data_IF_912489778771
#
_entry.id   IF_912489778771
#
_cell.length_a   1.000
_cell.length_b   1.000
_cell.length_c   1.000
_cell.angle_alpha   90.00
_cell.angle_beta   90.00
_cell.angle_gamma   90.00
#
_symmetry.space_group_name_H-M   'P 1'
#
loop_
_entity.id
_entity.type
_entity.pdbx_description
1 polymer ?
#
# COMPACT_ATOMS: atom_id res chain seq x y z
N UNK A 1 60.56 -19.95 31.84
CA UNK A 1 59.85 -19.42 33.14
C UNK A 1 58.53 -17.98 32.29
N UNK A 2 57.57 -18.33 31.63
CA UNK A 2 56.67 -17.15 31.42
C UNK A 2 55.61 -17.85 31.11
N UNK A 3 54.28 -17.80 31.97
CA UNK A 3 53.19 -18.13 31.67
C UNK A 3 52.19 -16.86 31.83
N UNK A 4 51.59 -16.86 30.60
CA UNK A 4 50.90 -15.88 30.92
C UNK A 4 49.05 -15.73 30.62
N UNK A 5 48.72 -15.14 31.71
CA UNK A 5 46.87 -15.21 32.25
C UNK A 5 45.83 -14.84 30.70
N UNK A 6 45.43 -15.95 30.33
CA UNK A 6 44.24 -15.29 29.47
C UNK A 6 43.03 -15.36 30.64
N UNK A 7 42.69 -13.92 30.04
CA UNK A 7 41.83 -13.30 30.78
C UNK A 7 40.35 -13.74 29.90
N UNK A 8 39.03 -14.17 30.80
CA UNK A 8 37.91 -14.92 30.13
C UNK A 8 36.93 -13.76 30.02
N UNK A 9 36.39 -13.37 29.20
CA UNK A 9 35.07 -12.14 29.03
C UNK A 9 33.85 -12.81 29.96
N UNK A 10 33.14 -12.42 30.66
CA UNK A 10 32.14 -12.45 31.21
C UNK A 10 30.93 -12.25 30.38
N UNK A 11 30.39 -13.32 29.81
CA UNK A 11 29.31 -13.17 28.81
C UNK A 11 28.02 -12.87 29.84
N UNK A 12 27.43 -11.52 29.93
CA UNK A 12 26.45 -11.11 30.16
C UNK A 12 24.99 -11.54 29.18
N UNK A 13 24.38 -12.94 30.02
CA UNK A 13 23.29 -13.21 29.42
C UNK A 13 21.91 -12.34 29.59
N UNK A 14 22.09 -11.53 28.54
CA UNK A 14 20.43 -10.32 29.09
C UNK A 14 19.43 -11.61 28.44
N UNK A 15 18.74 -11.42 29.46
CA UNK A 15 17.69 -12.38 29.42
C UNK A 15 16.46 -11.15 28.59
N UNK A 16 16.31 -12.37 27.05
CA UNK A 16 15.38 -11.80 26.14
C UNK A 16 13.71 -12.32 26.44
N UNK A 17 13.22 -10.97 27.03
CA UNK A 17 12.04 -10.57 27.64
C UNK A 17 11.01 -11.14 26.13
N UNK A 18 10.03 -12.48 26.36
CA UNK A 18 9.10 -12.92 25.42
C UNK A 18 7.97 -12.08 25.20
N UNK A 19 8.08 -10.85 25.04
CA UNK A 19 6.58 -9.85 24.61
C UNK A 19 5.31 -10.53 23.76
N UNK A 20 4.33 -11.00 24.90
CA UNK A 20 3.00 -11.70 24.85
C UNK A 20 2.36 -10.60 24.16
N UNK A 21 2.25 -10.82 22.76
CA UNK A 21 1.13 -9.68 21.88
C UNK A 21 0.00 -10.20 22.75
N UNK A 22 -0.58 -9.18 23.54
CA UNK A 22 -2.08 -9.20 23.35
C UNK A 22 -2.83 -9.33 22.77
N UNK A 23 -3.61 -10.63 22.56
CA UNK A 23 -4.74 -10.58 21.26
C UNK A 23 -5.81 -10.09 21.58
N UNK A 24 -5.65 -8.15 21.40
CA UNK A 24 -6.90 -7.28 21.18
C UNK A 24 -8.22 -8.40 21.07
N UNK A 25 -9.20 -7.68 21.18
CA UNK A 25 -10.49 -8.22 20.63
C UNK A 25 -10.84 -7.95 19.22
N UNK A 26 -10.89 -8.93 18.23
CA UNK A 26 -11.30 -8.50 16.76
C UNK A 26 -12.45 -7.13 17.25
N UNK A 27 -12.30 -6.51 16.02
CA UNK A 27 -12.95 -5.73 16.27
C UNK A 27 -14.26 -6.24 15.43
N UNK A 28 -15.86 -5.50 15.16
CA UNK A 28 -16.56 -6.03 14.81
C UNK A 28 -16.94 -5.93 13.06
N UNK A 29 -15.95 -4.68 12.64
CA UNK A 29 -15.83 -4.45 11.24
C UNK A 29 -14.29 -4.27 11.45
N UNK A 30 -14.12 -4.53 9.25
CA UNK A 30 -12.44 -3.86 9.35
C UNK A 30 -12.23 -2.25 9.41
N UNK A 31 -10.72 -1.59 9.76
CA UNK A 31 -10.51 -0.96 9.67
C UNK A 31 -10.45 -0.17 8.41
N UNK A 32 -10.73 1.38 8.39
CA UNK A 32 -10.43 1.80 6.84
C UNK A 32 -9.64 3.02 6.94
N UNK A 33 -8.73 3.50 6.50
CA UNK A 33 -7.95 4.69 6.34
C UNK A 33 -8.62 5.90 6.97
N UNK A 34 -8.03 6.01 8.18
CA UNK A 34 -8.26 7.35 9.25
C UNK A 34 -8.99 6.84 10.18
N UNK A 35 -8.94 5.41 10.58
CA UNK A 35 -10.04 5.01 11.73
C UNK A 35 -8.58 5.13 12.72
N UNK A 36 -8.90 5.20 14.10
CA UNK A 36 -7.57 4.57 15.02
C UNK A 36 -6.99 3.62 14.73
N UNK A 37 -7.12 2.31 14.19
CA UNK A 37 -7.17 1.08 13.90
C UNK A 37 -6.60 1.10 12.72
N UNK A 38 -6.31 1.90 11.85
CA UNK A 38 -6.03 1.81 10.92
C UNK A 38 -4.44 1.35 10.92
N UNK A 39 -3.56 0.00 10.19
CA UNK A 39 -2.27 0.11 10.28
C UNK A 39 -1.57 1.85 9.80
N UNK A 40 -0.36 2.06 10.87
CA UNK A 40 0.71 3.66 10.92
C UNK A 40 1.11 3.52 9.56
N UNK A 41 1.94 4.37 8.82
CA UNK A 41 2.91 3.96 8.18
C UNK A 41 4.20 3.32 8.24
N UNK A 42 4.56 2.71 9.81
CA UNK A 42 5.74 2.10 10.30
C UNK A 42 5.61 1.15 10.32
N UNK A 43 3.92 0.78 10.08
CA UNK A 43 3.65 -0.92 10.11
C UNK A 43 3.41 -1.07 8.78
N UNK A 44 2.80 -0.22 7.95
CA UNK A 44 3.28 -0.28 6.47
C UNK A 44 4.17 -0.87 6.05
N UNK A 45 5.35 0.20 6.17
CA UNK A 45 6.40 0.09 5.85
C UNK A 45 7.30 -0.77 6.49
N UNK A 46 7.23 -1.74 7.75
CA UNK A 46 7.13 -2.87 7.70
C UNK A 46 6.75 -4.32 7.21
N UNK A 47 5.82 -3.99 7.02
CA UNK A 47 5.13 -4.63 5.98
C UNK A 47 6.01 -5.29 4.55
N UNK A 48 5.74 -3.73 3.90
CA UNK A 48 6.37 -3.34 2.67
C UNK A 48 8.07 -4.51 2.51
N UNK A 49 8.96 -4.28 3.72
CA UNK A 49 10.22 -5.19 3.89
C UNK A 49 10.04 -6.40 3.81
N UNK A 50 8.63 -6.86 4.47
CA UNK A 50 8.79 -8.73 4.76
C UNK A 50 7.97 -9.20 3.48
N UNK A 51 7.57 -7.88 2.65
CA UNK A 51 7.27 -8.56 1.11
C UNK A 51 8.20 -7.59 0.18
N UNK A 52 9.56 -7.97 0.42
CA UNK A 52 10.49 -7.63 -0.55
C UNK A 52 10.03 -6.41 -1.14
N UNK A 53 9.92 -5.21 -0.58
CA UNK A 53 9.76 -3.80 -1.54
C UNK A 53 8.25 -4.21 -2.22
N UNK A 54 7.56 -5.28 -2.54
CA UNK A 54 6.37 -5.37 -3.21
C UNK A 54 4.90 -4.83 -2.84
N UNK A 55 4.72 -3.52 -1.82
CA UNK A 55 4.03 -3.56 -1.36
C UNK A 55 3.82 -1.82 -2.33
N UNK A 56 2.84 -2.01 -2.92
CA UNK A 56 1.96 -0.62 -3.66
C UNK A 56 1.19 0.32 -3.29
N UNK A 57 1.26 1.46 -2.77
CA UNK A 57 0.70 2.73 -2.38
C UNK A 57 -0.63 2.67 -3.62
N UNK A 58 -1.84 2.56 -4.00
CA UNK A 58 -2.55 2.50 -5.01
C UNK A 58 -2.58 3.70 -5.05
N UNK A 59 -2.63 4.49 -6.68
CA UNK A 59 -2.97 4.96 -7.78
C UNK A 59 -3.89 4.50 -8.80
N UNK A 60 -4.91 5.02 -8.99
CA UNK A 60 -5.79 4.74 -9.42
C UNK A 60 -5.48 5.18 -11.15
N UNK A 61 -5.89 4.16 -11.98
CA UNK A 61 -4.99 4.15 -13.47
C UNK A 61 -5.68 5.32 -13.85
N UNK A 62 -6.69 6.22 -13.70
CA UNK A 62 -7.41 7.17 -14.56
C UNK A 62 -6.50 8.47 -14.00
N UNK A 63 -5.73 8.34 -13.06
CA UNK A 63 -5.14 9.40 -12.11
C UNK A 63 -4.53 10.20 -13.03
N UNK A 64 -3.89 9.81 -14.33
CA UNK A 64 -2.99 10.91 -15.19
C UNK A 64 -4.31 12.00 -16.03
N UNK A 65 -6.15 11.19 -15.81
CA UNK A 65 -6.72 12.15 -16.61
C UNK A 65 -7.47 13.85 -15.34
N UNK A 66 -7.42 13.65 -13.88
CA UNK A 66 -7.30 14.54 -13.02
C UNK A 66 -6.81 15.26 -12.63
N UNK A 67 -6.78 16.65 -11.81
CA UNK A 67 -6.24 17.74 -11.08
C UNK A 67 -4.97 18.56 -11.97
N UNK A 68 -4.00 18.52 -11.19
CA UNK A 68 -3.20 18.66 -11.61
C UNK A 68 -1.68 17.80 -12.49
N UNK A 69 -2.03 17.01 -11.78
CA UNK A 69 -0.98 15.75 -12.16
C UNK A 69 -1.64 15.08 -14.20
N UNK A 70 -2.31 16.04 -13.99
CA UNK A 70 -3.04 15.82 -15.54
C UNK A 70 -2.24 16.14 -16.60
N UNK A 71 -1.81 14.38 -17.25
CA UNK A 71 -1.13 13.91 -18.41
C UNK A 71 -1.96 13.98 -19.61
N UNK A 72 -2.04 14.97 -20.38
CA UNK A 72 -3.40 14.99 -21.85
C UNK A 72 -3.00 13.81 -22.82
N UNK A 73 -1.47 13.39 -22.74
CA UNK A 73 -1.01 12.20 -23.76
C UNK A 73 -1.10 10.79 -23.07
N UNK A 74 -1.08 10.96 -22.07
CA UNK A 74 -1.53 9.74 -21.22
C UNK A 74 -2.71 9.23 -20.92
N UNK A 75 -3.86 10.45 -20.78
CA UNK A 75 -5.42 10.43 -20.41
C UNK A 75 -6.03 10.25 -22.12
N UNK A 76 -5.38 10.73 -23.08
CA UNK A 76 -5.84 10.00 -24.28
C UNK A 76 -5.67 8.76 -24.62
N UNK A 77 -4.47 8.15 -24.56
CA UNK A 77 -4.32 6.44 -24.42
C UNK A 77 -5.02 6.15 -23.42
N UNK A 78 -5.45 6.50 -22.42
CA UNK A 78 -6.31 5.64 -20.97
C UNK A 78 -7.67 5.10 -22.32
N UNK A 79 -8.15 6.69 -22.22
CA UNK A 79 -9.31 6.62 -22.98
C UNK A 79 -9.53 5.73 -24.34
N UNK A 80 -8.75 5.67 -25.21
CA UNK A 80 -8.45 4.80 -26.40
C UNK A 80 -8.76 3.55 -26.13
N UNK A 81 -7.58 2.66 -24.79
CA UNK A 81 -7.48 1.96 -24.34
C UNK A 81 -8.43 1.23 -22.99
N UNK A 82 -9.17 1.50 -22.32
CA UNK A 82 -10.67 1.45 -21.47
C UNK A 82 -10.80 0.75 -21.36
N UNK A 83 -11.48 -0.18 -22.58
CA UNK A 83 -12.39 -1.51 -23.07
C UNK A 83 -11.32 -2.52 -23.13
N UNK A 84 -10.07 -2.32 -23.08
CA UNK A 84 -9.38 -3.38 -23.48
C UNK A 84 -8.74 -3.90 -21.67
N UNK A 85 -8.81 -5.12 -21.79
CA UNK A 85 -8.39 -5.81 -20.56
C UNK A 85 -6.83 -5.03 -20.12
N UNK A 86 -5.99 -5.52 -21.54
CA UNK A 86 -4.46 -5.48 -21.32
C UNK A 86 -4.51 -4.57 -20.08
N UNK A 87 -4.73 -2.73 -20.60
CA UNK A 87 -4.70 -1.65 -19.87
C UNK A 87 -4.87 -1.54 -18.29
N UNK A 88 -5.79 -2.35 -17.69
CA UNK A 88 -5.96 -2.74 -16.47
C UNK A 88 -5.53 -3.61 -16.04
N UNK A 89 -4.73 -4.88 -17.04
CA UNK A 89 -3.60 -5.84 -16.09
C UNK A 89 -2.42 -5.52 -16.09
N UNK A 90 -2.01 -4.21 -16.65
CA UNK A 90 -0.50 -3.91 -15.98
C UNK A 90 -0.99 -3.38 -14.52
N UNK A 91 -2.24 -2.43 -14.38
CA UNK A 91 -2.40 -1.79 -12.93
C UNK A 91 -2.06 -2.79 -11.77
N UNK A 92 -1.47 -2.47 -10.44
CA UNK A 92 -1.82 -3.19 -9.56
C UNK A 92 -3.06 -3.37 -8.71
N UNK A 93 -4.34 -2.22 -9.32
CA UNK A 93 -5.52 -1.77 -8.77
C UNK A 93 -6.40 -2.02 -9.53
N UNK A 94 -6.41 -1.77 -10.39
CA UNK A 94 -6.96 -1.36 -11.66
C UNK A 94 -8.29 -2.18 -11.37
N UNK A 95 -9.76 -1.53 -11.77
CA UNK A 95 -11.02 -2.82 -11.90
C UNK A 95 -11.70 -2.59 -12.86
N UNK A 96 -11.61 -3.09 -13.75
CA UNK A 96 -12.22 -3.46 -15.41
C UNK A 96 -13.52 -3.00 -15.33
N UNK A 97 -14.71 -3.76 -14.38
CA UNK A 97 -16.02 -3.55 -13.98
C UNK A 97 -16.27 -2.05 -13.51
N UNK A 98 -16.65 -1.65 -14.39
CA UNK A 98 -17.57 -0.28 -13.98
C UNK A 98 -18.35 0.33 -13.02
N UNK A 99 -18.90 -0.66 -12.97
CA UNK A 99 -19.61 -0.51 -11.61
C UNK A 99 -19.06 -0.66 -10.44
N UNK A 100 -17.82 -1.45 -10.27
CA UNK A 100 -17.33 -1.74 -9.25
C UNK A 100 -16.00 0.22 -9.34
N UNK A 101 -15.77 0.02 -10.16
CA UNK A 101 -15.14 1.65 -10.03
C UNK A 101 -15.79 2.40 -9.85
N UNK A 102 -17.04 2.62 -10.35
CA UNK A 102 -18.02 3.84 -9.47
C UNK A 102 -17.53 4.73 -10.16
N UNK A 103 -17.00 5.16 -11.37
CA UNK A 103 -16.41 6.91 -11.67
C UNK A 103 -15.54 7.28 -10.72
N UNK A 104 -14.99 6.79 -10.06
CA UNK A 104 -14.17 7.18 -8.67
C UNK A 104 -13.03 7.81 -9.46
N UNK A 105 -12.17 7.55 -10.22
CA UNK A 105 -11.52 8.49 -10.85
C UNK A 105 -11.28 7.93 -12.58
N UNK A 106 -12.40 8.05 -13.21
CA UNK A 106 -12.93 7.66 -14.05
C UNK A 106 -12.01 8.54 -15.16
N UNK A 107 -11.64 8.08 -16.23
CA UNK A 107 -11.11 8.97 -17.63
C UNK A 107 -11.68 9.09 -18.51
N UNK A 108 -13.31 9.18 -18.43
CA UNK A 108 -14.21 9.90 -19.21
C UNK A 108 -14.74 11.01 -17.97
N UNK A 109 -14.43 10.83 -17.25
CA UNK A 109 -14.92 12.56 -15.50
C UNK A 109 -14.21 13.36 -16.69
N UNK A 110 -14.79 14.72 -16.00
CA UNK A 110 -14.41 15.86 -16.25
C UNK A 110 -12.72 16.22 -14.89
N UNK A 111 -11.63 17.03 -15.72
CA UNK A 111 -10.47 16.98 -15.40
C UNK A 111 -10.77 17.81 -13.74
N UNK A 112 -11.65 18.55 -13.73
CA UNK A 112 -11.84 18.74 -12.01
C UNK A 112 -12.48 18.02 -11.10
N UNK A 113 -12.98 16.94 -11.53
CA UNK A 113 -13.53 15.71 -10.34
C UNK A 113 -12.19 15.27 -10.17
N UNK A 114 -11.75 14.94 -8.65
CA UNK A 114 -11.14 14.57 -7.74
C UNK A 114 -10.98 13.04 -8.40
N UNK A 115 -9.72 12.60 -8.75
CA UNK A 115 -9.50 11.28 -8.70
C UNK A 115 -9.35 10.46 -7.13
N UNK A 116 -10.45 10.22 -6.62
CA UNK A 116 -10.78 9.57 -5.17
C UNK A 116 -10.22 8.36 -5.37
N UNK A 117 -10.17 7.19 -4.74
CA UNK A 117 -9.47 5.46 -4.17
C UNK A 117 -11.31 4.92 -4.35
N UNK A 118 -12.58 5.93 -4.01
CA UNK A 118 -13.48 5.10 -3.83
C UNK A 118 -13.31 3.82 -3.37
N UNK A 119 -13.42 2.75 -4.20
CA UNK A 119 -13.96 1.86 -3.77
C UNK A 119 -12.74 0.35 -4.23
N UNK A 120 -11.72 1.35 -5.01
CA UNK A 120 -10.61 0.52 -5.14
C UNK A 120 -10.02 0.21 -3.57
N UNK A 121 -8.45 -0.58 -3.47
CA UNK A 121 -7.93 -0.85 -2.59
C UNK A 121 -6.83 0.33 -1.99
N UNK A 122 -5.98 -0.18 -0.50
CA UNK A 122 -5.76 1.54 -0.73
C UNK A 122 -4.06 0.97 -0.38
N UNK A 123 -4.17 -0.61 -0.62
CA UNK A 123 -2.47 -0.59 -1.02
C UNK A 123 -2.63 -2.38 -2.11
N UNK A 124 -1.78 -2.42 -2.60
CA UNK A 124 -1.98 -3.69 -3.38
C UNK A 124 -0.62 -4.60 -3.37
#
# INVERSE_FOLDING_TARGET
MRRSPFLAPLALAGAVGSASAASLPSPSCKYLPGDPGWPSADAWAQLNRTVDGRLVATVPLGSACHGDGYNATECARLQDAWLYSEVHMESSSSVMAPLFANASCDPFTPRDVPCALGNYVSYA
#
